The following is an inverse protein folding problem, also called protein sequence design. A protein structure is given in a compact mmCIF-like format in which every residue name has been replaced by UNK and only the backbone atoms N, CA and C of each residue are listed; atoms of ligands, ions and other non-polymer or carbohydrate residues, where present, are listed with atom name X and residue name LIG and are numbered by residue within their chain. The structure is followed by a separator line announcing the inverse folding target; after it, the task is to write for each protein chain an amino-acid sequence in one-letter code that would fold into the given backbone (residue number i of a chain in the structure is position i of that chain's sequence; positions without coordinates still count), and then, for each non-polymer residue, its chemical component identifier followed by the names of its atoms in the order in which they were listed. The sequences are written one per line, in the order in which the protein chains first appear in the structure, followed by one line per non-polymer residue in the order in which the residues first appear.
data_IF_911906311323
#
_entry.id   IF_911906311323
#
_cell.length_a   1.000
_cell.length_b   1.000
_cell.length_c   1.000
_cell.angle_alpha   90.00
_cell.angle_beta   90.00
_cell.angle_gamma   90.00
#
_symmetry.space_group_name_H-M   'P 1'
#
loop_
_entity.id
_entity.type
_entity.pdbx_description
1 polymer ?
#
# COMPACT_ATOMS: atom_id res chain seq x y z
N UNK A 1 -6.24 37.77 63.35
CA UNK A 1 -7.52 37.03 62.28
C UNK A 1 -6.78 37.09 61.59
N UNK A 2 -6.14 35.50 60.51
CA UNK A 2 -5.53 35.35 59.92
C UNK A 2 -6.53 34.58 58.76
N UNK A 3 -7.03 35.24 57.51
CA UNK A 3 -7.96 34.35 56.72
C UNK A 3 -6.94 33.46 55.51
N UNK A 4 -6.82 31.96 55.52
CA UNK A 4 -6.06 31.32 54.62
C UNK A 4 -7.17 31.50 53.16
N UNK A 5 -6.67 31.62 52.10
CA UNK A 5 -6.98 31.92 50.88
C UNK A 5 -6.85 30.28 50.39
N UNK A 6 -7.98 29.55 50.01
CA UNK A 6 -7.52 28.09 48.97
C UNK A 6 -7.89 28.53 47.94
N UNK A 7 -6.75 28.21 47.59
CA UNK A 7 -6.95 28.21 45.51
C UNK A 7 -6.95 26.77 45.46
N UNK A 8 -8.37 26.64 45.07
CA UNK A 8 -8.44 25.02 44.10
C UNK A 8 -8.49 25.41 42.66
N UNK A 9 -7.09 24.68 42.43
CA UNK A 9 -6.91 24.08 40.90
C UNK A 9 -7.69 22.81 40.50
N UNK A 10 -8.27 23.36 39.46
CA UNK A 10 -9.24 22.84 38.85
C UNK A 10 -8.39 22.07 37.95
N UNK A 11 -8.23 20.52 37.58
CA UNK A 11 -7.11 19.72 36.89
C UNK A 11 -8.89 19.75 35.36
N UNK A 12 -8.73 20.44 34.44
CA UNK A 12 -9.27 20.21 33.10
C UNK A 12 -8.72 18.95 32.74
N UNK A 13 -9.65 18.16 32.83
CA UNK A 13 -9.51 16.92 32.23
C UNK A 13 -9.82 16.73 30.43
N UNK A 14 -9.08 17.29 29.78
CA UNK A 14 -9.52 16.90 28.38
C UNK A 14 -9.46 15.85 27.88
N UNK A 15 -10.62 15.57 27.88
CA UNK A 15 -11.04 13.74 27.15
C UNK A 15 -11.26 14.08 25.58
N UNK A 16 -10.19 13.24 25.01
CA UNK A 16 -9.75 13.90 23.75
C UNK A 16 -10.64 12.61 23.40
N UNK A 17 -11.63 12.87 22.13
CA UNK A 17 -12.67 11.82 21.38
C UNK A 17 -11.86 10.60 20.99
N UNK A 18 -11.87 9.33 21.70
CA UNK A 18 -11.39 8.64 20.55
C UNK A 18 -12.26 8.34 19.32
N UNK A 19 -12.07 8.31 18.54
CA UNK A 19 -12.94 8.50 17.37
C UNK A 19 -13.08 7.05 16.93
N UNK A 20 -14.33 5.99 17.19
CA UNK A 20 -14.59 4.82 16.80
C UNK A 20 -14.13 4.71 15.87
N UNK A 21 -12.84 3.15 15.64
CA UNK A 21 -12.34 2.75 14.06
C UNK A 21 -13.70 1.96 14.25
N UNK A 22 -14.04 2.09 12.75
CA UNK A 22 -15.75 1.31 12.69
C UNK A 22 -15.04 0.23 11.85
N UNK A 23 -15.32 -1.00 12.46
CA UNK A 23 -15.72 -2.29 12.43
C UNK A 23 -15.50 -2.83 11.18
N UNK A 24 -16.26 -2.15 9.73
CA UNK A 24 -15.79 -2.39 8.78
C UNK A 24 -14.66 -1.60 8.17
N UNK A 25 -13.73 -0.47 8.22
CA UNK A 25 -12.54 0.32 7.96
C UNK A 25 -11.43 -0.93 8.33
N UNK A 26 -11.42 -1.44 9.49
CA UNK A 26 -10.59 -2.64 9.58
C UNK A 26 -10.87 -3.82 8.90
N UNK A 27 -11.74 -4.66 8.17
CA UNK A 27 -12.21 -5.50 7.38
C UNK A 27 -11.52 -5.13 6.37
N UNK A 28 -11.88 -3.65 5.59
CA UNK A 28 -11.55 -3.11 4.08
C UNK A 28 -9.80 -2.80 4.19
N UNK A 29 -9.51 -2.26 5.53
CA UNK A 29 -7.67 -2.89 5.25
C UNK A 29 -6.92 -4.06 5.41
N UNK A 30 -8.12 -5.04 5.87
CA UNK A 30 -7.27 -6.63 5.52
C UNK A 30 -7.66 -6.64 4.23
N UNK A 31 -8.84 -7.18 4.05
CA UNK A 31 -9.27 -7.14 2.34
C UNK A 31 -7.78 -6.22 1.30
N UNK A 32 -7.53 -5.09 1.81
CA UNK A 32 -6.83 -4.70 0.76
C UNK A 32 -5.47 -5.56 0.86
N UNK A 33 -4.88 -4.93 2.05
CA UNK A 33 -3.66 -5.88 2.60
C UNK A 33 -3.20 -7.01 1.81
N UNK A 34 -5.06 -8.12 1.98
CA UNK A 34 -4.99 -9.22 0.90
C UNK A 34 -4.22 -9.04 -0.77
N UNK A 35 -5.08 -8.20 -0.85
CA UNK A 35 -4.82 -8.19 -2.36
C UNK A 35 -3.28 -7.34 -2.74
N UNK A 36 -2.64 -6.70 -1.84
CA UNK A 36 -0.83 -6.58 -2.07
C UNK A 36 -0.55 -7.82 -1.72
N UNK A 37 -0.83 -8.75 -1.42
CA UNK A 37 -0.19 -10.18 -0.60
C UNK A 37 -0.05 -10.58 -1.66
N UNK A 38 -1.50 -10.40 -2.84
CA UNK A 38 -2.05 -11.62 -4.00
C UNK A 38 -1.03 -10.85 -5.35
N UNK A 39 -0.41 -9.81 -5.26
CA UNK A 39 0.41 -8.54 -6.49
C UNK A 39 1.65 -9.51 -5.47
N UNK A 40 2.19 -9.17 -4.43
CA UNK A 40 3.42 -9.87 -4.39
C UNK A 40 3.75 -11.35 -4.88
N UNK A 41 2.76 -12.69 -4.52
CA UNK A 41 2.48 -13.53 -5.31
C UNK A 41 2.65 -13.79 -6.71
N UNK A 42 2.10 -12.46 -7.29
CA UNK A 42 2.10 -12.79 -9.38
C UNK A 42 3.69 -12.42 -9.31
N UNK A 43 4.23 -11.35 -8.48
CA UNK A 43 5.76 -11.08 -8.51
C UNK A 43 7.12 -12.50 -8.29
N UNK A 44 6.67 -13.03 -7.25
CA UNK A 44 6.70 -13.99 -7.18
C UNK A 44 7.51 -15.62 -7.99
N UNK A 45 5.76 -15.30 -8.49
CA UNK A 45 5.44 -16.85 -9.60
C UNK A 45 5.95 -16.14 -10.74
N UNK A 46 6.19 -14.99 -11.05
CA UNK A 46 6.15 -14.13 -12.82
C UNK A 46 4.75 -14.63 -13.56
N UNK A 47 3.47 -14.69 -12.45
CA UNK A 47 2.31 -14.88 -13.08
C UNK A 47 1.51 -13.38 -12.97
N UNK A 48 1.09 -12.86 -14.12
CA UNK A 48 0.69 -11.81 -14.61
C UNK A 48 -1.77 -11.70 -14.46
N UNK A 49 -1.60 -13.17 -14.20
CA UNK A 49 -3.17 -13.59 -14.06
C UNK A 49 -3.39 -13.26 -12.82
N UNK A 50 -2.61 -13.40 -12.15
CA UNK A 50 -2.63 -13.09 -10.83
C UNK A 50 -3.02 -12.07 -9.91
N UNK A 51 -2.39 -10.71 -10.96
CA UNK A 51 -2.50 -9.37 -10.90
C UNK A 51 -3.41 -8.79 -11.77
N UNK A 52 -4.01 -8.96 -12.52
CA UNK A 52 -4.75 -8.64 -14.02
C UNK A 52 -6.09 -8.12 -13.16
N UNK A 53 -6.80 -9.06 -12.72
CA UNK A 53 -8.08 -8.42 -12.15
C UNK A 53 -7.92 -7.09 -10.93
N UNK A 54 -6.74 -7.05 -10.61
CA UNK A 54 -6.66 -6.49 -9.43
C UNK A 54 -6.51 -4.71 -9.97
N UNK A 55 -5.88 -4.34 -11.24
CA UNK A 55 -5.09 -3.65 -11.95
C UNK A 55 -6.69 -2.92 -12.65
N UNK A 56 -7.36 -1.66 -12.62
CA UNK A 56 -8.10 -0.92 -13.17
C UNK A 56 -8.12 -0.77 -14.24
N UNK A 57 -8.57 -0.53 -15.36
CA UNK A 57 -8.40 -0.63 -16.96
C UNK A 57 -7.43 0.47 -17.19
N UNK A 58 -7.67 1.82 -16.54
CA UNK A 58 -6.72 2.84 -16.41
C UNK A 58 -5.96 3.40 -15.48
N UNK A 59 -5.10 2.00 -14.83
CA UNK A 59 -4.51 1.69 -14.09
C UNK A 59 -2.71 2.74 -14.33
N UNK A 60 -2.57 3.12 -13.58
CA UNK A 60 -0.97 3.98 -13.98
C UNK A 60 0.35 3.54 -13.01
N UNK A 61 0.99 3.51 -13.33
CA UNK A 61 2.44 3.63 -12.30
C UNK A 61 3.39 4.02 -12.74
N UNK A 62 4.22 4.55 -11.55
CA UNK A 62 5.49 5.29 -11.31
C UNK A 62 6.96 4.31 -11.14
N UNK A 63 7.61 4.08 -11.76
CA UNK A 63 8.49 2.85 -11.44
C UNK A 63 9.53 4.18 -10.33
N UNK A 64 10.60 3.13 -9.62
CA UNK A 64 11.77 3.65 -8.89
C UNK A 64 12.55 4.58 -9.85
N UNK A 65 12.68 4.28 -11.38
CA UNK A 65 13.54 5.15 -11.73
C UNK A 65 12.49 6.19 -12.32
N UNK A 66 11.21 5.88 -12.10
CA UNK A 66 10.74 7.49 -13.00
C UNK A 66 9.77 7.14 -14.15
N UNK A 67 10.11 5.90 -14.61
CA UNK A 67 9.31 5.73 -15.49
C UNK A 67 8.09 5.27 -15.58
N UNK A 68 7.05 5.98 -15.99
CA UNK A 68 5.21 5.72 -16.13
C UNK A 68 5.16 4.97 -16.93
N UNK A 69 3.78 3.54 -16.68
CA UNK A 69 3.60 2.86 -17.43
C UNK A 69 2.26 2.34 -17.25
N UNK A 70 1.14 1.79 -18.32
CA UNK A 70 0.20 1.62 -17.64
C UNK A 70 -0.15 -0.03 -17.23
N UNK A 71 -1.85 -0.26 -17.17
CA UNK A 71 -2.35 -2.07 -17.32
C UNK A 71 -0.88 -3.20 -17.48
N UNK A 72 -0.94 -2.75 -19.24
CA UNK A 72 -0.71 -3.84 -20.33
C UNK A 72 1.03 -3.74 -19.95
N UNK A 73 1.37 -2.82 -19.88
CA UNK A 73 3.27 -2.70 -19.49
C UNK A 73 3.15 -3.80 -17.77
N UNK A 74 2.79 -2.89 -17.05
CA UNK A 74 2.72 -3.82 -15.47
C UNK A 74 2.65 -5.25 -16.10
N UNK A 75 1.55 -5.47 -16.25
CA UNK A 75 1.46 -7.29 -16.78
C UNK A 75 2.61 -7.74 -17.41
N UNK A 76 2.95 -7.25 -18.79
CA UNK A 76 3.95 -7.99 -19.04
C UNK A 76 5.21 -7.84 -18.95
N UNK A 77 5.50 -6.46 -18.05
CA UNK A 77 6.43 -6.73 -17.00
C UNK A 77 7.08 -7.67 -16.06
N UNK A 78 5.65 -8.28 -15.00
CA UNK A 78 5.48 -9.11 -14.07
C UNK A 78 5.51 -10.87 -14.78
N UNK A 79 5.45 -10.49 -16.35
CA UNK A 79 5.91 -11.75 -16.37
C UNK A 79 7.16 -12.03 -17.15
N UNK A 80 7.86 -11.05 -16.86
CA UNK A 80 9.19 -10.99 -17.50
C UNK A 80 10.00 -10.98 -17.21
N UNK A 81 9.99 -10.55 -15.72
CA UNK A 81 10.82 -10.71 -14.54
C UNK A 81 10.97 -11.82 -13.75
N UNK A 82 12.03 -11.88 -12.93
CA UNK A 82 12.44 -13.17 -12.66
C UNK A 82 13.33 -12.71 -10.97
N UNK A 83 11.82 -13.25 -9.88
CA UNK A 83 12.57 -13.09 -8.54
C UNK A 83 13.20 -14.56 -8.30
N UNK A 84 14.33 -14.79 -7.47
CA UNK A 84 14.58 -15.56 -6.83
C UNK A 84 14.64 -15.38 -5.52
N UNK A 85 14.24 -14.57 -5.05
CA UNK A 85 13.24 -13.65 -3.51
C UNK A 85 12.48 -12.42 -4.26
N UNK A 86 11.15 -13.06 -3.37
CA UNK A 86 10.14 -11.28 -3.32
C UNK A 86 9.86 -10.93 -1.89
N UNK A 87 9.54 -10.15 -1.13
CA UNK A 87 8.80 -10.02 0.26
C UNK A 87 8.69 -8.16 0.56
N UNK A 88 7.40 -8.26 1.12
CA UNK A 88 6.74 -6.92 1.14
C UNK A 88 7.12 -7.00 2.56
N UNK A 89 7.26 -5.67 3.75
CA UNK A 89 7.64 -5.64 4.76
C UNK A 89 6.92 -4.50 5.24
N UNK A 90 6.38 -3.90 6.51
CA UNK A 90 5.84 -2.87 6.87
C UNK A 90 4.50 -2.38 6.17
N UNK A 91 4.09 -3.15 5.43
CA UNK A 91 2.80 -3.10 4.82
C UNK A 91 1.63 -2.68 5.76
N UNK A 92 0.94 -1.35 5.61
CA UNK A 92 -0.06 -0.20 5.68
C UNK A 92 -1.19 0.00 5.06
N UNK A 93 -2.56 -0.28 5.41
CA UNK A 93 -3.41 0.43 4.40
C UNK A 93 -4.33 1.56 5.87
N UNK A 94 -4.63 2.45 4.66
CA UNK A 94 -5.65 3.43 5.19
C UNK A 94 -6.59 3.84 4.52
N UNK A 95 -8.10 4.18 4.90
CA UNK A 95 -9.12 3.51 4.17
C UNK A 95 -10.24 5.05 4.20
N UNK A 96 -10.50 5.21 3.51
CA UNK A 96 -11.25 6.70 3.15
C UNK A 96 -12.28 6.89 2.03
N UNK A 97 -13.55 5.92 2.61
CA UNK A 97 -14.52 5.67 1.96
C UNK A 97 -14.71 4.69 1.27
N UNK A 98 -14.43 5.02 0.01
CA UNK A 98 -14.09 4.15 -1.51
C UNK A 98 -12.72 4.38 -1.78
N UNK A 99 -12.00 4.77 -1.40
CA UNK A 99 -10.45 4.88 -1.00
C UNK A 99 -9.78 4.09 -0.21
N UNK A 100 -8.37 3.47 -0.42
CA UNK A 100 -7.25 2.98 0.14
C UNK A 100 -5.97 2.90 -0.42
N UNK A 101 -5.97 3.84 0.82
CA UNK A 101 -3.83 3.58 0.33
C UNK A 101 -3.25 2.68 0.86
N UNK A 102 -2.42 1.97 0.11
CA UNK A 102 -1.48 0.72 0.94
C UNK A 102 0.03 1.32 1.06
N UNK A 103 1.08 0.95 1.73
CA UNK A 103 1.72 1.40 1.62
C UNK A 103 2.95 0.54 2.09
N UNK A 104 4.68 0.26 1.89
CA UNK A 104 5.52 -0.81 2.56
C UNK A 104 6.35 -0.81 2.14
N UNK A 105 7.94 -1.75 2.05
CA UNK A 105 8.60 -2.02 1.42
C UNK A 105 8.92 -3.24 0.86
N UNK A 106 9.06 -3.22 -0.24
CA UNK A 106 9.76 -4.35 -1.32
C UNK A 106 11.09 -4.73 -0.93
N UNK A 107 11.66 -6.11 -0.83
CA UNK A 107 12.95 -6.71 -0.79
C UNK A 107 12.99 -7.62 -1.85
N UNK A 108 13.67 -7.82 -2.66
CA UNK A 108 13.77 -8.46 -4.06
C UNK A 108 15.43 -9.00 -4.26
N UNK A 109 15.38 -10.02 -4.78
CA UNK A 109 16.83 -10.25 -5.67
C UNK A 109 16.14 -10.92 -6.83
N UNK A 110 16.47 -10.69 -8.36
CA UNK A 110 16.33 -11.08 -9.42
C UNK A 110 16.82 -10.36 -10.75
N UNK A 111 16.31 -10.44 -11.62
CA UNK A 111 16.33 -9.83 -13.12
C UNK A 111 14.50 -9.41 -13.06
N UNK A 112 14.82 -7.75 -13.63
CA UNK A 112 14.00 -7.11 -14.23
C UNK A 112 13.49 -8.03 -15.76
N UNK A 113 12.56 -6.77 -16.14
CA UNK A 113 12.14 -7.30 -17.95
C UNK A 113 12.92 -7.03 -18.87
N UNK A 114 13.90 -6.31 -18.45
CA UNK A 114 15.59 -6.29 -19.05
C UNK A 114 16.82 -6.99 -18.85
N UNK A 115 16.64 -7.76 -18.17
CA UNK A 115 17.71 -9.14 -17.49
C UNK A 115 18.32 -7.89 -16.35
N UNK A 116 18.25 -6.93 -16.03
CA UNK A 116 18.94 -6.23 -15.45
C UNK A 116 18.76 -6.71 -13.76
N UNK A 117 19.81 -6.55 -12.88
CA UNK A 117 18.90 -6.62 -11.55
C UNK A 117 18.11 -6.06 -11.07
N UNK A 118 17.40 -6.25 -10.05
CA UNK A 118 15.84 -6.05 -9.58
C UNK A 118 16.83 -4.71 -8.77
N UNK A 119 16.32 -3.44 -9.02
CA UNK A 119 16.78 -2.70 -7.62
C UNK A 119 15.83 -2.99 -6.75
N UNK A 120 16.46 -2.96 -5.31
CA UNK A 120 16.14 -2.93 -4.11
C UNK A 120 17.09 -2.45 -2.89
N UNK A 121 16.18 -2.17 -1.60
CA UNK A 121 14.74 -1.84 -1.16
C UNK A 121 13.78 -0.86 -2.02
N UNK A 122 12.81 -0.84 -2.12
CA UNK A 122 11.92 0.24 -2.59
C UNK A 122 10.66 0.14 -1.47
N UNK A 123 10.02 1.69 -1.46
CA UNK A 123 8.93 1.44 -0.98
C UNK A 123 8.60 2.29 -1.87
N UNK A 124 7.14 1.55 -1.66
CA UNK A 124 5.51 1.27 -2.78
C UNK A 124 4.72 2.52 -2.09
N UNK A 125 3.96 3.09 -2.62
CA UNK A 125 2.52 3.70 -2.25
C UNK A 125 1.64 2.93 -3.39
N UNK A 126 0.76 2.31 -2.95
CA UNK A 126 -0.28 2.26 -3.79
C UNK A 126 -1.90 2.89 -3.94
N UNK A 127 -2.70 3.05 -4.50
CA UNK A 127 -3.60 3.62 -4.60
C UNK A 127 -4.81 2.66 -4.67
N UNK A 128 -5.98 2.62 -4.11
CA UNK A 128 -7.30 1.17 -4.51
C UNK A 128 -8.33 2.30 -4.07
N UNK A 129 -9.53 1.75 -5.06
CA UNK A 129 -10.64 2.28 -5.50
C UNK A 129 -11.69 1.22 -5.35
N UNK A 130 -12.60 0.94 -4.29
CA UNK A 130 -13.55 0.56 -4.45
C UNK A 130 -14.64 0.87 -6.16
N UNK A 131 -14.78 -0.40 -6.96
CA UNK A 131 -15.51 -0.20 -7.87
C UNK A 131 -16.49 -0.11 -7.78
N UNK A 132 -17.79 0.30 -8.61
CA UNK A 132 -19.20 -0.24 -8.79
C UNK A 132 -19.70 -1.66 -8.80
N UNK A 133 -18.87 -2.43 -8.89
CA UNK A 133 -19.29 -3.79 -9.05
C UNK A 133 -18.51 -4.50 -7.11
N UNK A 134 -18.41 -3.38 -6.46
CA UNK A 134 -17.99 -3.86 -5.28
C UNK A 134 -16.71 -4.37 -5.01
N UNK A 135 -15.70 -4.58 -6.37
CA UNK A 135 -14.26 -4.88 -6.15
C UNK A 135 -13.41 -3.73 -5.93
N UNK A 136 -12.49 -4.40 -4.96
CA UNK A 136 -10.94 -3.10 -4.83
C UNK A 136 -10.36 -3.51 -6.41
N UNK A 137 -9.86 -2.01 -6.58
CA UNK A 137 -8.71 -2.22 -7.47
C UNK A 137 -7.90 -1.07 -7.34
N UNK A 138 -6.55 -1.73 -7.73
CA UNK A 138 -5.51 -0.44 -7.67
C UNK A 138 -5.29 0.04 -9.23
N UNK A 139 -5.66 1.75 -8.67
CA UNK A 139 -6.05 2.42 -10.07
C UNK A 139 -4.46 3.55 -10.40
N UNK A 140 -3.59 3.58 -9.13
CA UNK A 140 -2.51 4.00 -9.60
C UNK A 140 -1.29 3.32 -8.39
N UNK A 141 0.16 3.27 -8.73
CA UNK A 141 1.08 2.58 -8.18
C UNK A 141 2.05 3.67 -8.25
N UNK A 142 3.17 3.99 -7.29
CA UNK A 142 4.27 4.54 -7.28
C UNK A 142 5.39 3.88 -6.48
N UNK A 143 6.56 3.52 -6.91
CA UNK A 143 7.71 2.82 -6.24
C UNK A 143 8.42 4.18 -6.37
N UNK A 144 9.63 3.62 -5.06
CA UNK A 144 10.78 4.95 -4.62
C UNK A 144 12.21 4.06 -4.24
N UNK A 145 13.58 3.87 -4.68
CA UNK A 145 14.71 3.18 -4.20
C UNK A 145 14.88 3.69 -2.86
N UNK A 146 14.86 3.22 -1.69
CA UNK A 146 15.49 3.56 -0.15
C UNK A 146 16.75 4.14 -0.75
N UNK A 147 16.96 4.84 -0.24
CA UNK A 147 18.95 5.47 -0.02
C UNK A 147 19.44 5.16 1.08
N UNK A 148 20.59 4.02 1.26
CA UNK A 148 21.21 3.77 2.20
C UNK A 148 22.16 4.30 2.28
#
# INVERSE_FOLDING_TARGET
MKTSVWCIFGLLLLTIPAWPQNKGTAATEKAVAALEQQWLKAQQTSNPDLIEPLLADRFIETTSDGKTMGKAEALAGTKAAKYASAQYTDVKVSVFGNTAIATGEFKGKGTDENGKPIASPERWTDTWVKMPNGKWQCVASHASLVKM
#
